data_IF_297633158827
#
_entry.id   IF_297633158827
#
_cell.length_a   1.000
_cell.length_b   1.000
_cell.length_c   1.000
_cell.angle_alpha   90.00
_cell.angle_beta   90.00
_cell.angle_gamma   90.00
#
_symmetry.space_group_name_H-M   'P 1'
#
loop_
_entity.id
_entity.type
_entity.pdbx_description
1 polymer ?
#
# COMPACT_ATOMS: atom_id res chain seq x y z
N UNK A 1 -0.63 -65.64 -11.81
CA UNK A 1 -0.92 -65.21 -10.37
C UNK A 1 0.07 -63.91 -10.60
N UNK A 2 -0.09 -62.75 -10.65
CA UNK A 2 0.44 -61.53 -10.46
C UNK A 2 1.06 -61.27 -9.47
N UNK A 3 2.16 -61.48 -9.35
CA UNK A 3 3.34 -60.85 -8.21
C UNK A 3 3.45 -59.11 -8.04
N UNK A 4 2.21 -59.28 -6.92
CA UNK A 4 2.51 -57.50 -6.76
C UNK A 4 3.74 -57.43 -5.88
N UNK A 5 4.76 -57.05 -6.26
CA UNK A 5 6.16 -56.41 -5.41
C UNK A 5 5.43 -55.13 -5.11
N UNK A 6 5.35 -54.99 -3.50
CA UNK A 6 4.72 -54.04 -2.73
C UNK A 6 6.16 -53.07 -2.37
N UNK A 7 6.25 -51.70 -1.88
CA UNK A 7 7.26 -50.85 -1.37
C UNK A 7 7.73 -51.21 -0.29
N UNK A 8 8.70 -51.77 0.24
CA UNK A 8 9.38 -51.98 1.01
C UNK A 8 9.41 -50.58 2.42
N UNK A 9 9.24 -50.77 3.75
CA UNK A 9 9.41 -50.22 4.36
C UNK A 9 10.84 -48.93 4.70
N UNK A 10 11.65 -49.67 4.00
CA UNK A 10 13.57 -49.72 4.00
C UNK A 10 13.08 -48.73 3.13
N UNK A 11 12.70 -48.55 1.98
CA UNK A 11 12.75 -47.67 0.31
C UNK A 11 12.16 -45.97 1.17
N UNK A 12 10.89 -46.62 1.80
CA UNK A 12 9.70 -45.76 2.23
C UNK A 12 10.51 -44.55 2.70
N UNK A 13 11.35 -44.72 3.72
CA UNK A 13 12.11 -44.63 5.05
C UNK A 13 13.28 -43.47 4.11
N UNK A 14 13.97 -44.27 3.47
CA UNK A 14 15.06 -43.34 2.60
C UNK A 14 14.40 -42.43 2.06
N UNK A 15 13.24 -42.20 1.56
CA UNK A 15 13.16 -41.12 0.35
C UNK A 15 12.32 -39.95 1.58
N UNK A 16 12.07 -40.63 2.48
CA UNK A 16 11.62 -39.45 3.84
C UNK A 16 12.51 -38.50 3.99
N UNK A 17 13.95 -39.13 4.09
CA UNK A 17 15.06 -38.81 5.11
C UNK A 17 16.15 -38.06 3.90
N UNK A 18 15.69 -38.19 2.77
CA UNK A 18 16.31 -37.20 1.36
C UNK A 18 15.10 -35.91 1.12
N UNK A 19 14.06 -36.54 1.51
CA UNK A 19 13.04 -35.29 1.08
C UNK A 19 13.05 -34.05 2.05
N UNK A 20 13.53 -34.46 3.77
CA UNK A 20 13.46 -34.06 5.01
C UNK A 20 14.62 -32.95 4.50
N UNK A 21 15.56 -33.40 3.92
CA UNK A 21 16.89 -32.79 3.62
C UNK A 21 16.84 -31.85 2.73
N UNK A 22 16.38 -31.93 1.95
CA UNK A 22 15.42 -30.76 0.82
C UNK A 22 14.90 -29.75 1.49
N UNK A 23 13.96 -30.67 2.21
CA UNK A 23 13.35 -29.17 2.76
C UNK A 23 13.72 -28.31 3.88
N UNK A 24 14.73 -28.75 4.17
CA UNK A 24 15.59 -27.77 5.41
C UNK A 24 15.74 -27.05 4.46
N UNK A 25 16.93 -26.56 3.26
CA UNK A 25 17.38 -26.10 2.68
C UNK A 25 16.26 -25.19 1.73
N UNK A 26 15.03 -25.95 1.30
CA UNK A 26 14.10 -25.17 0.36
C UNK A 26 13.27 -23.69 1.56
N UNK A 27 12.98 -24.14 2.84
CA UNK A 27 11.95 -23.38 3.27
C UNK A 27 12.65 -21.66 3.47
N UNK A 28 13.77 -21.39 3.83
CA UNK A 28 14.36 -20.56 3.65
C UNK A 28 14.71 -19.62 2.67
N UNK A 29 15.08 -20.39 1.68
CA UNK A 29 15.00 -19.53 0.34
C UNK A 29 13.74 -19.08 -0.07
N UNK A 30 12.50 -19.45 0.10
CA UNK A 30 11.23 -19.42 -0.23
C UNK A 30 10.46 -17.85 0.67
N UNK A 31 11.10 -17.21 1.66
CA UNK A 31 10.62 -16.63 2.99
C UNK A 31 11.51 -14.96 2.61
N UNK A 32 12.78 -15.40 1.98
CA UNK A 32 13.34 -13.84 2.25
C UNK A 32 12.51 -12.93 0.59
N UNK A 33 11.88 -13.51 -0.29
CA UNK A 33 11.80 -12.88 -1.41
C UNK A 33 10.07 -12.04 -0.95
N UNK A 34 9.52 -12.59 -0.07
CA UNK A 34 8.20 -12.08 0.26
C UNK A 34 8.26 -10.28 0.71
N UNK A 35 9.51 -10.01 1.62
CA UNK A 35 9.54 -8.75 2.11
C UNK A 35 9.30 -7.72 1.06
N UNK A 36 10.32 -7.93 -0.04
CA UNK A 36 10.74 -6.80 -1.03
C UNK A 36 9.30 -6.80 -1.88
N UNK A 37 9.10 -7.82 -2.42
CA UNK A 37 7.67 -7.91 -2.88
C UNK A 37 6.28 -6.82 -2.00
N UNK A 38 6.11 -7.12 -0.78
CA UNK A 38 5.50 -6.36 -0.13
C UNK A 38 5.71 -4.76 -0.32
N UNK A 39 6.81 -4.49 -0.21
CA UNK A 39 7.48 -3.38 0.08
C UNK A 39 7.15 -2.27 -1.57
N UNK A 40 7.43 -3.27 -2.69
CA UNK A 40 6.86 -2.84 -4.14
C UNK A 40 5.96 -2.72 -4.09
N UNK A 41 4.88 -2.94 -3.70
CA UNK A 41 3.52 -3.22 -3.47
C UNK A 41 2.68 -2.00 -2.80
N UNK A 42 3.64 -1.76 -1.51
CA UNK A 42 3.44 -0.64 -0.74
C UNK A 42 3.29 0.54 -1.22
N UNK A 43 4.79 0.75 -2.10
CA UNK A 43 5.15 1.87 -2.75
C UNK A 43 4.15 2.51 -3.73
N UNK A 44 3.51 0.86 -4.30
CA UNK A 44 2.94 1.29 -5.75
C UNK A 44 1.32 1.94 -5.69
N UNK A 45 1.12 1.06 -4.38
CA UNK A 45 -0.02 1.65 -3.75
C UNK A 45 0.10 3.09 -3.57
N UNK A 46 0.36 3.51 -2.76
CA UNK A 46 0.96 4.67 -2.22
C UNK A 46 1.08 6.03 -3.48
N UNK A 47 1.67 5.41 -4.29
CA UNK A 47 1.87 6.41 -5.07
C UNK A 47 0.90 6.39 -5.77
N UNK A 48 -0.17 5.66 -6.17
CA UNK A 48 -1.62 5.58 -6.92
C UNK A 48 -2.30 6.13 -6.33
N UNK A 49 -2.67 6.36 -4.73
CA UNK A 49 -3.36 7.13 -4.40
C UNK A 49 -3.01 8.57 -4.31
N UNK A 50 -1.47 8.66 -4.36
CA UNK A 50 -0.81 10.56 -4.48
C UNK A 50 -1.55 10.58 -5.41
N UNK A 51 -1.29 10.03 -7.02
CA UNK A 51 -1.82 10.53 -8.14
C UNK A 51 -3.21 10.79 -8.21
N UNK A 52 -3.71 9.75 -7.57
CA UNK A 52 -5.66 9.96 -7.33
C UNK A 52 -6.22 11.31 -6.66
N UNK A 53 -5.20 11.46 -5.75
CA UNK A 53 -5.34 12.74 -4.48
C UNK A 53 -5.34 14.24 -5.45
N UNK A 54 -4.48 14.28 -6.96
CA UNK A 54 -4.65 15.39 -7.83
C UNK A 54 -5.91 15.41 -8.20
N UNK A 55 -6.21 14.01 -8.75
CA UNK A 55 -7.30 14.20 -9.47
C UNK A 55 -8.48 14.99 -8.93
N UNK A 56 -8.78 14.24 -7.33
CA UNK A 56 -9.66 14.73 -6.28
C UNK A 56 -9.59 16.61 -6.31
N UNK A 57 -7.74 16.96 -5.97
CA UNK A 57 -7.86 18.58 -5.77
C UNK A 57 -8.32 18.94 -7.20
N UNK A 58 -8.01 19.13 -8.61
CA UNK A 58 -8.57 19.27 -9.82
C UNK A 58 -10.05 19.33 -9.59
N UNK A 59 -11.10 18.62 -9.53
CA UNK A 59 -12.17 18.45 -9.20
C UNK A 59 -12.82 19.02 -8.21
N UNK A 60 -12.52 19.48 -6.89
CA UNK A 60 -12.64 20.26 -6.01
C UNK A 60 -11.58 21.63 -5.42
N UNK A 61 -11.07 22.33 -6.49
CA UNK A 61 -10.63 23.48 -6.12
C UNK A 61 -11.05 24.50 -5.94
N UNK A 62 -12.68 24.53 -5.31
CA UNK A 62 -13.01 25.31 -4.45
C UNK A 62 -13.01 25.33 -2.87
N UNK A 63 -12.24 24.03 -2.39
CA UNK A 63 -12.08 24.17 -1.16
C UNK A 63 -10.65 24.73 -0.81
N UNK A 64 -10.08 24.77 -2.03
CA UNK A 64 -8.44 25.71 -1.77
C UNK A 64 -8.73 27.00 -1.40
N UNK A 65 -10.14 27.55 -2.55
CA UNK A 65 -10.24 28.96 -2.92
C UNK A 65 -11.32 29.50 -1.62
N UNK A 66 -12.05 29.05 -1.21
CA UNK A 66 -13.05 29.16 -0.15
C UNK A 66 -12.77 28.97 0.94
N UNK A 67 -13.51 29.64 2.45
CA UNK A 67 -13.21 29.20 3.45
C UNK A 67 -13.85 27.82 4.04
N UNK A 68 -14.59 27.72 3.20
CA UNK A 68 -15.23 26.02 3.42
C UNK A 68 -13.51 25.20 3.03
N UNK A 69 -13.41 24.49 3.87
CA UNK A 69 -11.93 23.49 2.89
C UNK A 69 -12.68 21.73 2.60
N UNK A 70 -14.16 21.30 3.03
CA UNK A 70 -14.37 20.37 3.11
C UNK A 70 -13.15 19.31 3.72
N UNK A 71 -12.88 18.53 3.71
CA UNK A 71 -12.11 17.46 3.92
C UNK A 71 -10.71 17.61 4.16
N UNK A 72 -10.29 19.45 3.27
CA UNK A 72 -9.12 19.17 3.63
C UNK A 72 -8.52 20.13 5.39
N UNK A 73 -7.46 19.58 5.63
CA UNK A 73 -6.91 19.94 7.01
C UNK A 73 -5.84 20.92 6.87
N UNK A 74 -5.86 21.69 8.00
CA UNK A 74 -4.04 22.19 8.03
C UNK A 74 -3.58 23.05 6.56
N UNK A 75 -4.46 24.10 6.19
CA UNK A 75 -4.18 24.81 4.68
C UNK A 75 -2.95 25.96 4.94
N UNK A 76 -2.12 25.99 4.34
CA UNK A 76 -1.16 27.00 4.10
C UNK A 76 -0.71 27.86 3.22
N UNK A 77 -0.65 28.73 3.03
CA UNK A 77 0.22 29.76 2.00
C UNK A 77 -1.16 30.68 1.29
N UNK A 78 -0.45 31.50 0.68
CA UNK A 78 -2.18 32.55 0.42
C UNK A 78 -1.94 32.34 -1.65
N UNK A 79 -0.72 32.58 -2.27
CA UNK A 79 -1.01 32.20 -3.87
C UNK A 79 -0.52 30.65 -4.07
N UNK A 80 0.52 29.98 -3.28
CA UNK A 80 0.76 28.73 -3.48
C UNK A 80 -0.10 27.99 -2.12
N UNK A 81 -1.44 27.68 -2.24
CA UNK A 81 -1.92 26.71 -0.78
C UNK A 81 -2.04 25.23 -1.03
N UNK A 82 -1.20 24.96 0.22
CA UNK A 82 -1.06 23.63 0.49
C UNK A 82 -1.72 23.11 1.55
N UNK A 83 -2.77 21.83 1.79
CA UNK A 83 -3.23 21.31 2.73
C UNK A 83 -3.23 19.93 2.93
N UNK A 84 -3.20 19.10 3.71
CA UNK A 84 -3.61 18.43 4.19
C UNK A 84 -5.05 17.54 4.11
N UNK A 85 -4.57 16.08 3.42
CA UNK A 85 -6.07 15.48 2.77
C UNK A 85 -5.24 14.08 3.33
N UNK A 86 -6.11 12.96 4.42
CA UNK A 86 -6.27 11.62 4.58
C UNK A 86 -6.61 10.84 3.24
N UNK A 87 -5.66 9.53 3.65
CA UNK A 87 -6.44 8.69 2.00
C UNK A 87 -7.46 7.85 2.71
N UNK A 88 -8.37 8.00 4.02
CA UNK A 88 -9.62 7.93 4.50
C UNK A 88 -10.30 8.85 3.87
N UNK A 89 -9.81 10.07 4.03
CA UNK A 89 -10.85 11.16 3.07
C UNK A 89 -10.90 11.00 1.60
N UNK A 90 -9.74 10.02 0.77
CA UNK A 90 -9.77 10.23 -0.46
C UNK A 90 -10.64 8.53 -0.67
N UNK A 91 -10.88 7.73 0.03
CA UNK A 91 -11.49 6.61 -0.03
C UNK A 91 -13.02 7.32 0.20
N UNK A 92 -13.65 7.48 1.55
CA UNK A 92 -15.21 8.46 1.54
C UNK A 92 -15.27 9.27 0.41
N UNK A 93 -14.82 10.14 -0.44
CA UNK A 93 -14.81 10.68 -1.80
C UNK A 93 -15.11 9.60 -2.99
N UNK A 94 -14.56 8.51 -2.25
CA UNK A 94 -14.37 7.50 -3.62
C UNK A 94 -13.27 7.57 -4.99
N UNK A 95 -12.46 8.22 -4.39
CA UNK A 95 -11.33 8.30 -5.56
C UNK A 95 -10.58 7.30 -5.41
N UNK A 96 -10.22 6.11 -4.12
CA UNK A 96 -9.58 5.35 -4.17
C UNK A 96 -10.39 4.18 -3.37
N UNK A 97 -10.03 3.15 -3.28
CA UNK A 97 -10.55 1.89 -2.81
C UNK A 97 -10.64 1.42 -1.33
N UNK A 98 -11.51 1.00 -0.35
CA UNK A 98 -10.86 0.51 0.73
C UNK A 98 -10.28 -1.23 0.25
N UNK A 99 -9.54 -1.27 0.97
CA UNK A 99 -9.00 -2.91 0.77
C UNK A 99 -10.25 -4.00 1.56
N UNK A 100 -10.53 -3.25 2.40
CA UNK A 100 -12.13 -4.19 3.24
C UNK A 100 -12.88 -2.88 3.43
N UNK A 101 -13.79 -3.49 2.65
CA UNK A 101 -15.09 -2.43 2.52
C UNK A 101 -15.91 -1.94 3.34
N UNK A 102 -16.27 -3.14 4.15
CA UNK A 102 -16.86 -3.67 5.45
C UNK A 102 -16.03 -2.83 6.82
N UNK A 103 -15.31 -3.14 6.84
CA UNK A 103 -14.08 -1.97 8.22
C UNK A 103 -13.89 -0.88 7.51
N UNK A 104 -14.11 -0.21 6.54
CA UNK A 104 -13.71 1.01 5.74
C UNK A 104 -12.33 0.92 6.54
N UNK A 105 -11.04 -0.11 5.62
CA UNK A 105 -9.54 0.12 5.79
C UNK A 105 -8.73 -0.20 5.03
N UNK A 106 -7.72 0.39 4.90
CA UNK A 106 -6.73 0.61 4.00
C UNK A 106 -5.70 0.24 4.59
N UNK A 107 -5.43 -1.31 3.93
CA UNK A 107 -4.08 -2.66 4.62
C UNK A 107 -2.40 -1.98 4.25
N UNK A 108 -1.89 -1.56 5.01
CA UNK A 108 -0.21 -2.00 5.21
C UNK A 108 0.39 -3.62 4.68
N UNK A 109 0.54 -3.60 2.91
CA UNK A 109 1.03 -4.98 3.01
C UNK A 109 2.00 -5.61 3.64
N UNK A 110 2.88 -4.80 3.94
CA UNK A 110 4.24 -5.02 5.13
C UNK A 110 3.85 -5.34 6.25
N UNK A 111 2.48 -4.98 6.75
CA UNK A 111 2.16 -4.88 8.60
C UNK A 111 3.08 -4.49 9.21
N UNK A 112 3.42 -2.97 9.06
CA UNK A 112 4.09 -2.62 9.60
C UNK A 112 3.14 -1.71 10.60
N UNK A 113 2.40 -0.94 9.87
CA UNK A 113 0.92 -0.50 10.00
C UNK A 113 0.02 -0.95 10.32
N UNK A 114 -1.43 -0.80 11.34
CA UNK A 114 -2.18 -1.61 11.37
C UNK A 114 -3.07 -1.40 10.25
N UNK A 115 -2.77 0.07 10.13
CA UNK A 115 -4.01 0.72 8.77
C UNK A 115 -3.36 1.63 8.27
N UNK A 116 -3.43 2.20 6.99
CA UNK A 116 -2.59 3.48 6.27
C UNK A 116 -4.20 4.63 6.13
N UNK A 117 -5.09 4.60 6.47
CA UNK A 117 -5.87 5.59 6.56
C UNK A 117 -5.76 7.09 6.95
N UNK A 118 -4.98 6.98 8.33
CA UNK A 118 -4.82 8.35 8.78
C UNK A 118 -3.08 8.57 7.90
N UNK A 119 -2.79 8.06 7.16
CA UNK A 119 -1.79 8.61 6.19
C UNK A 119 -1.97 9.73 5.25
N UNK A 120 -1.24 10.99 5.32
CA UNK A 120 -1.82 12.45 5.32
C UNK A 120 -0.33 12.22 3.71
N UNK A 121 -1.31 12.97 2.97
CA UNK A 121 -0.99 13.53 1.62
C UNK A 121 -1.08 15.27 1.67
N UNK A 122 -0.40 15.67 1.52
CA UNK A 122 0.27 17.30 1.26
C UNK A 122 -0.22 17.46 -0.19
N UNK A 123 -1.10 18.11 -0.84
CA UNK A 123 -1.99 18.39 -1.68
C UNK A 123 -1.82 20.36 -2.13
N UNK A 124 -1.49 20.80 -3.12
CA UNK A 124 -1.00 21.88 -3.43
C UNK A 124 -1.40 22.43 -4.45
N UNK A 125 -2.23 23.45 -4.39
CA UNK A 125 -2.79 24.36 -5.40
C UNK A 125 -1.59 25.52 -5.94
N UNK A 126 -2.00 26.04 -6.78
CA UNK A 126 -0.98 26.84 -7.43
C UNK A 126 -1.85 27.50 -7.84
N UNK A 127 -2.55 29.27 -7.63
CA UNK A 127 -3.34 29.89 -8.11
C UNK A 127 -2.79 30.25 -9.69
N UNK A 128 -1.92 30.75 -9.83
CA UNK A 128 -1.19 31.19 -10.98
C UNK A 128 -1.10 30.31 -12.15
N UNK A 129 -0.82 29.11 -11.82
CA UNK A 129 -0.36 27.90 -13.46
C UNK A 129 -2.00 27.71 -13.16
N UNK A 130 -2.66 27.66 -12.16
CA UNK A 130 -3.94 27.03 -11.75
C UNK A 130 -3.60 25.44 -12.08
N UNK A 131 -2.56 24.95 -11.74
CA UNK A 131 -2.19 23.44 -11.52
C UNK A 131 -2.06 22.90 -9.97
N UNK A 132 -2.82 21.56 -9.53
CA UNK A 132 -2.59 20.56 -8.16
C UNK A 132 -1.57 20.23 -8.39
N UNK A 133 -0.61 19.89 -7.74
CA UNK A 133 -0.04 18.66 -7.65
C UNK A 133 0.00 18.52 -5.72
N UNK A 134 0.12 16.56 -5.71
CA UNK A 134 0.26 16.34 -4.49
C UNK A 134 1.96 15.92 -3.88
N UNK A 135 2.01 15.18 -2.72
CA UNK A 135 3.08 14.43 -2.02
C UNK A 135 2.82 14.19 -0.48
N UNK A 136 3.48 12.87 -0.93
CA UNK A 136 3.19 12.26 0.78
C UNK A 136 4.09 13.15 2.11
N UNK A 137 3.43 13.51 2.73
CA UNK A 137 3.23 14.04 3.93
C UNK A 137 4.87 13.04 4.67
N UNK A 138 4.91 11.87 4.65
CA UNK A 138 6.16 10.98 5.74
C UNK A 138 6.36 10.38 4.33
N UNK A 139 7.53 10.78 3.22
CA UNK A 139 8.16 9.85 2.86
C UNK A 139 9.12 8.68 3.20
N UNK A 140 9.03 8.49 4.24
CA UNK A 140 9.58 7.54 4.96
C UNK A 140 8.66 6.14 5.08
N UNK A 141 7.48 6.30 4.91
CA UNK A 141 6.73 5.15 4.70
C UNK A 141 7.08 4.48 3.39
N UNK A 142 7.51 5.10 2.63
CA UNK A 142 7.92 4.31 0.93
C UNK A 142 9.39 4.08 0.63
N UNK A 143 10.12 4.78 1.36
CA UNK A 143 11.98 4.58 1.32
C UNK A 143 12.38 3.47 2.00
N UNK A 144 13.13 3.00 0.37
CA UNK A 144 14.03 1.84 0.47
C UNK A 144 14.97 1.94 1.60
N UNK A 145 15.17 1.54 3.05
CA UNK A 145 16.29 1.51 3.47
C UNK A 145 17.22 0.63 3.62
#
# INVERSE_FOLDING_TARGET
>A
MKNKKGFTLVELLAVIVVLSLVMIIAIPAITKNTSSAKKAILKTKVNLIVDESVIWGEDNLNYFLTSNKGPLKSCTGEDIITCEITFNDLAEAGYIKYDNEEEKLITDPTKKKNSLNDEVILLTYNKSSKKVSSSLKDPSLIKDN
#
